data_IF_405989817176
#
_entry.id   IF_405989817176
#
_cell.length_a   1.000
_cell.length_b   1.000
_cell.length_c   1.000
_cell.angle_alpha   90.00
_cell.angle_beta   90.00
_cell.angle_gamma   90.00
#
_symmetry.space_group_name_H-M   'P 1'
#
loop_
_entity.id
_entity.type
_entity.pdbx_description
1 polymer ?
#
# COMPACT_ATOMS: atom_id res chain seq x y z
N UNK A 1 3.05 -14.33 15.68
CA UNK A 1 2.89 -13.01 15.03
C UNK A 1 2.57 -14.04 13.62
N UNK A 2 1.40 -12.74 13.24
CA UNK A 2 0.74 -12.87 12.50
C UNK A 2 0.65 -11.62 11.17
N UNK A 3 0.76 -11.46 10.25
CA UNK A 3 0.68 -10.45 9.06
C UNK A 3 -0.13 -10.74 8.23
N UNK A 4 -1.07 -9.71 8.53
CA UNK A 4 -2.01 -9.65 7.51
C UNK A 4 -1.67 -8.11 6.62
N UNK A 5 -1.35 -8.44 5.06
CA UNK A 5 -0.84 -7.43 4.42
C UNK A 5 -1.53 -6.79 3.67
N UNK A 6 -2.86 -6.38 4.09
CA UNK A 6 -3.85 -5.11 3.46
C UNK A 6 -4.69 -6.32 2.66
N UNK A 7 -6.27 -5.48 2.13
CA UNK A 7 -6.56 -6.55 1.37
C UNK A 7 -7.84 -7.13 2.36
N UNK A 8 -8.02 -6.50 3.73
CA UNK A 8 -8.50 -6.97 4.84
C UNK A 8 -10.35 -7.00 4.87
N UNK A 9 -10.48 -5.76 3.76
CA UNK A 9 -11.70 -5.02 3.13
C UNK A 9 -11.92 -5.17 1.59
N UNK A 10 -13.24 -5.86 1.20
CA UNK A 10 -13.60 -5.85 -0.36
C UNK A 10 -14.88 -4.64 -0.23
N UNK A 11 -15.32 -4.41 0.53
CA UNK A 11 -16.26 -3.25 1.04
C UNK A 11 -16.10 -2.34 0.46
N UNK A 12 -16.47 -1.44 -0.15
CA UNK A 12 -15.74 -0.61 -0.13
C UNK A 12 -16.37 1.07 0.10
N UNK A 13 -17.47 0.93 0.31
CA UNK A 13 -18.28 1.90 1.61
C UNK A 13 -18.32 1.55 2.89
N UNK A 14 -18.38 0.51 3.50
CA UNK A 14 -18.22 0.57 4.62
C UNK A 14 -17.54 -0.01 5.34
N UNK A 15 -16.64 0.51 4.80
CA UNK A 15 -14.59 0.24 5.72
C UNK A 15 -14.71 0.26 7.18
N UNK A 16 -15.69 0.74 8.28
CA UNK A 16 -15.61 0.43 9.80
C UNK A 16 -16.12 -0.93 9.82
N UNK A 17 -17.41 -1.17 9.20
CA UNK A 17 -18.63 -2.12 9.18
C UNK A 17 -17.56 -3.50 8.80
N UNK A 18 -16.94 -3.72 7.35
CA UNK A 18 -16.25 -4.64 7.10
C UNK A 18 -14.90 -4.75 7.77
N UNK A 19 -14.59 -3.54 8.37
CA UNK A 19 -13.12 -4.10 9.64
C UNK A 19 -13.62 -4.42 10.49
N UNK A 20 -14.51 -4.22 11.62
CA UNK A 20 -15.26 -5.01 12.45
C UNK A 20 -15.50 -6.13 11.84
N UNK A 21 -16.11 -6.79 11.10
CA UNK A 21 -16.50 -8.02 10.69
C UNK A 21 -15.03 -8.96 10.36
N UNK A 22 -14.22 -8.51 9.94
CA UNK A 22 -12.87 -8.82 9.61
C UNK A 22 -12.40 -9.60 11.40
N UNK A 23 -12.13 -8.66 12.16
CA UNK A 23 -11.95 -8.68 13.16
C UNK A 23 -12.63 -9.52 13.95
N UNK A 24 -14.20 -9.44 13.49
CA UNK A 24 -14.89 -11.06 14.74
C UNK A 24 -14.68 -12.66 14.02
N UNK A 25 -14.62 -12.56 12.68
CA UNK A 25 -14.06 -13.57 11.91
C UNK A 25 -12.65 -13.82 12.16
N UNK A 26 -11.64 -13.18 12.83
CA UNK A 26 -10.63 -13.36 12.75
C UNK A 26 -10.08 -13.37 14.57
N UNK A 27 -11.50 -13.24 14.93
CA UNK A 27 -11.42 -13.06 16.72
C UNK A 27 -10.54 -13.80 17.45
N UNK A 28 -9.98 -15.27 17.27
CA UNK A 28 -9.44 -16.31 17.36
C UNK A 28 -7.98 -16.06 17.36
N UNK A 29 -7.96 -15.83 16.19
CA UNK A 29 -6.10 -15.21 15.97
C UNK A 29 -5.94 -13.77 17.09
N UNK A 30 -6.41 -12.75 16.60
CA UNK A 30 -6.25 -11.68 17.44
C UNK A 30 -6.24 -11.28 19.26
N UNK A 31 -7.21 -12.51 19.63
CA UNK A 31 -7.05 -12.72 21.16
C UNK A 31 -5.91 -13.75 21.89
N UNK A 32 -5.02 -13.96 20.58
CA UNK A 32 -4.30 -15.61 21.37
C UNK A 32 -2.92 -15.06 20.21
N UNK A 33 -2.65 -14.25 19.03
CA UNK A 33 -1.88 -13.75 18.73
C UNK A 33 -1.44 -12.26 18.63
N UNK A 34 0.31 -11.94 18.91
CA UNK A 34 0.19 -10.34 18.14
C UNK A 34 -0.11 -10.51 16.63
N UNK A 35 -0.57 -9.37 16.02
CA UNK A 35 -1.01 -9.08 14.85
C UNK A 35 -0.48 -7.83 14.10
N UNK A 36 -0.16 -7.65 12.79
CA UNK A 36 0.41 -6.72 12.32
C UNK A 36 -0.49 -6.95 10.94
N UNK A 37 -1.36 -5.51 10.98
CA UNK A 37 -2.39 -4.87 10.25
C UNK A 37 -1.72 -3.63 9.04
N UNK A 38 -2.01 -3.70 7.82
CA UNK A 38 -1.12 -2.85 6.96
C UNK A 38 -2.76 -2.53 5.85
N UNK A 39 -2.64 -1.36 5.82
CA UNK A 39 -3.94 -1.33 4.80
C UNK A 39 -3.26 -1.47 3.34
N UNK A 40 -4.17 -1.81 2.26
CA UNK A 40 -4.18 -1.55 1.15
C UNK A 40 -5.11 -0.90 0.39
N UNK A 41 -5.33 -1.23 -1.16
CA UNK A 41 -5.98 0.07 -1.93
C UNK A 41 -7.42 -0.18 -1.72
N UNK A 42 -7.79 -1.36 -1.55
CA UNK A 42 -9.48 -2.26 -1.00
C UNK A 42 -9.95 -2.04 0.15
N UNK A 43 -8.91 -2.04 1.13
CA UNK A 43 -9.19 -1.16 2.43
C UNK A 43 -9.60 0.27 2.22
N UNK A 44 -8.92 1.34 1.61
CA UNK A 44 -9.52 2.48 1.31
C UNK A 44 -10.42 2.69 0.52
N UNK A 45 -10.74 1.29 -0.47
CA UNK A 45 -11.96 1.17 -1.20
C UNK A 45 -11.91 2.32 -2.56
N UNK A 46 -10.38 2.30 -3.19
CA UNK A 46 -10.20 2.94 -4.45
C UNK A 46 -9.61 1.77 -4.97
N UNK A 47 -9.86 0.82 -5.58
CA UNK A 47 -9.07 -0.44 -6.30
C UNK A 47 -8.19 0.46 -7.38
N UNK A 48 -7.04 0.05 -7.10
CA UNK A 48 -5.63 -0.04 -7.44
C UNK A 48 -5.40 1.40 -7.38
N UNK A 49 -5.54 2.12 -6.17
CA UNK A 49 -5.16 3.48 -5.52
C UNK A 49 -3.47 3.60 -5.85
N UNK A 50 -3.09 4.30 -6.21
CA UNK A 50 -1.54 5.00 -6.12
C UNK A 50 -1.09 5.89 -5.53
N UNK A 51 -2.39 6.82 -5.00
CA UNK A 51 -1.98 7.70 -3.74
C UNK A 51 -1.65 8.97 -4.41
N UNK A 52 0.32 8.78 -5.41
CA UNK A 52 0.72 9.69 -5.58
C UNK A 52 1.01 11.33 -5.04
N UNK A 53 1.36 10.80 -3.29
CA UNK A 53 1.87 11.38 -2.34
C UNK A 53 0.43 12.17 -1.49
N UNK A 54 -0.51 11.88 -1.42
CA UNK A 54 -1.84 12.29 -1.24
C UNK A 54 -2.50 13.36 -2.04
N UNK A 55 -1.97 12.73 -3.28
CA UNK A 55 -2.64 14.52 -4.03
C UNK A 55 -4.19 13.76 -4.36
N UNK A 56 -5.10 15.34 -4.72
CA UNK A 56 -6.49 14.76 -4.86
C UNK A 56 -6.69 14.37 -6.47
N UNK A 57 -7.23 13.02 -6.27
CA UNK A 57 -7.86 13.07 -7.75
C UNK A 57 -8.43 13.78 -8.56
N UNK A 58 -8.35 13.84 -9.82
CA UNK A 58 -9.12 14.59 -10.99
C UNK A 58 -9.95 13.58 -11.61
N UNK A 59 -9.72 12.45 -11.08
CA UNK A 59 -11.29 11.42 -12.34
C UNK A 59 -11.18 10.71 -10.84
N UNK A 60 -12.60 10.53 -11.77
CA UNK A 60 -13.88 9.55 -11.22
C UNK A 60 -13.17 8.26 -10.88
N UNK A 61 -12.26 7.32 -11.47
CA UNK A 61 -11.48 6.52 -11.69
C UNK A 61 -10.19 6.06 -11.23
N UNK A 62 -9.89 7.46 -10.55
CA UNK A 62 -8.37 6.95 -9.83
C UNK A 62 -7.15 7.06 -10.50
N UNK A 63 -7.23 6.69 -11.83
CA UNK A 63 -6.14 6.07 -12.64
C UNK A 63 -5.14 7.73 -12.67
N UNK A 64 -5.74 8.72 -12.11
CA UNK A 64 -4.04 9.92 -12.15
C UNK A 64 -3.34 9.70 -11.20
N UNK A 65 -3.87 8.77 -10.46
CA UNK A 65 -3.24 8.45 -8.89
C UNK A 65 -3.59 9.11 -7.85
N UNK A 66 -4.34 10.08 -7.89
CA UNK A 66 -4.54 10.70 -6.93
C UNK A 66 -5.80 9.92 -5.65
N UNK A 67 -6.03 10.38 -4.43
CA UNK A 67 -6.93 10.08 -3.70
C UNK A 67 -8.46 10.58 -3.73
N UNK A 68 -9.66 10.02 -4.49
CA UNK A 68 -10.99 10.32 -4.87
C UNK A 68 -11.64 10.41 -3.58
N UNK A 69 -11.47 9.78 -2.21
CA UNK A 69 -11.90 9.70 -1.04
C UNK A 69 -11.49 10.87 -0.39
N UNK A 70 -12.55 11.52 0.93
CA UNK A 70 -12.00 12.66 1.90
C UNK A 70 -10.70 11.85 2.59
N UNK A 71 -9.76 13.07 2.66
CA UNK A 71 -8.43 12.67 3.46
C UNK A 71 -9.04 12.31 4.80
N UNK A 72 -9.66 12.73 5.45
CA UNK A 72 -10.24 12.39 6.96
C UNK A 72 -10.58 10.93 7.09
N UNK A 73 -11.21 10.25 6.07
CA UNK A 73 -11.37 8.81 5.58
C UNK A 73 -10.84 8.25 5.60
N UNK A 74 -9.79 8.69 4.61
CA UNK A 74 -7.95 7.37 4.23
C UNK A 74 -7.57 7.58 5.44
N UNK A 75 -7.20 9.09 6.08
CA UNK A 75 -6.35 9.09 7.50
C UNK A 75 -7.00 8.09 8.68
N UNK A 76 -8.63 8.08 8.82
CA UNK A 76 -9.30 7.01 9.49
C UNK A 76 -8.93 5.83 9.40
N UNK A 77 -8.99 5.37 7.70
CA UNK A 77 -9.02 3.99 7.28
C UNK A 77 -7.41 3.07 8.10
N UNK A 78 -6.42 3.94 7.53
CA UNK A 78 -5.12 3.84 7.93
C UNK A 78 -4.92 3.89 9.76
N UNK A 79 -5.67 4.74 10.21
CA UNK A 79 -5.40 4.42 11.92
C UNK A 79 -6.15 3.15 12.47
N UNK A 80 -7.58 3.09 11.62
CA UNK A 80 -7.74 2.10 12.03
C UNK A 80 -7.26 0.60 12.24
N UNK A 81 -6.40 0.61 10.76
CA UNK A 81 -5.74 -0.83 11.11
C UNK A 81 -4.03 -0.72 11.33
N UNK A 82 -3.32 0.26 11.90
CA UNK A 82 -1.86 0.56 12.56
C UNK A 82 -2.14 1.49 14.16
N UNK A 83 -3.11 2.09 14.37
CA UNK A 83 -2.60 2.79 15.80
C UNK A 83 -2.30 1.65 16.94
N UNK A 84 -2.15 0.43 16.62
CA UNK A 84 -1.68 -0.27 17.89
C UNK A 84 -0.02 -1.09 17.76
N UNK A 85 0.40 -0.58 16.34
CA UNK A 85 1.77 -0.86 15.74
C UNK A 85 2.90 0.48 16.30
N UNK A 86 4.01 0.36 16.35
CA UNK A 86 5.31 1.47 16.71
C UNK A 86 4.64 2.51 16.03
N UNK A 87 5.11 4.13 16.01
CA UNK A 87 4.72 5.25 15.73
C UNK A 87 5.67 5.20 14.43
N UNK A 88 4.92 5.54 13.06
CA UNK A 88 5.37 6.13 11.83
C UNK A 88 6.99 6.61 12.00
N UNK A 89 7.55 6.27 10.96
CA UNK A 89 9.43 6.89 10.69
C UNK A 89 8.91 8.08 10.53
N UNK A 90 8.18 8.41 9.91
CA UNK A 90 7.76 9.93 8.82
C UNK A 90 6.57 10.75 9.46
N UNK A 91 5.89 11.46 10.33
CA UNK A 91 4.90 12.22 11.19
C UNK A 91 4.53 13.36 10.34
N UNK A 92 5.40 13.86 9.11
CA UNK A 92 4.33 15.10 8.62
C UNK A 92 3.66 14.43 7.83
N UNK A 93 2.06 15.19 7.95
CA UNK A 93 1.69 15.27 6.56
C UNK A 93 2.13 15.45 5.45
N UNK A 94 1.36 14.18 4.14
CA UNK A 94 1.57 14.26 2.81
C UNK A 94 0.98 15.50 1.81
N UNK A 95 0.16 15.78 1.14
CA UNK A 95 -0.66 16.33 -0.15
C UNK A 95 -2.00 16.42 1.05
N UNK A 96 -3.11 17.06 0.58
CA UNK A 96 -4.45 16.88 1.70
C UNK A 96 -4.54 16.82 3.27
N UNK A 97 -3.02 16.77 3.33
CA UNK A 97 -2.63 16.69 5.23
C UNK A 97 -3.25 14.62 5.29
N UNK A 98 -2.84 14.08 3.89
CA UNK A 98 -3.01 12.58 4.37
C UNK A 98 -1.81 11.89 5.24
N UNK A 99 -1.64 10.85 5.97
CA UNK A 99 -0.51 10.45 6.49
C UNK A 99 -0.06 9.40 5.57
N UNK A 100 1.25 8.80 5.57
CA UNK A 100 1.45 7.80 5.33
C UNK A 100 2.38 7.12 6.53
N UNK A 101 2.19 5.65 6.65
CA UNK A 101 2.62 5.00 7.59
C UNK A 101 3.48 3.84 7.23
N UNK A 102 4.96 4.07 7.25
CA UNK A 102 5.99 3.36 6.97
C UNK A 102 6.94 3.23 8.62
N UNK A 103 7.24 1.93 9.28
CA UNK A 103 8.08 1.92 9.87
C UNK A 103 8.89 0.70 10.47
N UNK A 104 9.63 0.61 11.32
CA UNK A 104 10.64 -0.81 11.74
C UNK A 104 9.84 -1.17 12.85
N UNK A 105 9.97 -2.76 12.98
CA UNK A 105 9.13 -3.42 13.84
C UNK A 105 10.19 -4.53 14.11
N UNK A 106 10.89 -4.59 15.64
CA UNK A 106 11.50 -5.84 15.86
C UNK A 106 10.93 -6.41 17.09
N UNK A 107 10.86 -7.79 16.62
CA UNK A 107 10.52 -8.54 17.31
C UNK A 107 11.00 -10.28 16.76
N UNK A 108 11.01 -11.47 18.44
CA UNK A 108 11.90 -12.43 17.76
C UNK A 108 13.26 -12.71 16.78
N UNK A 109 13.45 -11.39 17.27
CA UNK A 109 15.31 -11.46 16.44
C UNK A 109 15.13 -10.97 14.96
N UNK A 110 14.12 -10.56 14.89
CA UNK A 110 13.95 -10.08 13.09
C UNK A 110 13.69 -8.65 13.38
N UNK A 111 14.12 -8.00 12.48
CA UNK A 111 13.68 -6.74 12.09
C UNK A 111 12.85 -6.47 11.26
N UNK A 112 11.85 -5.96 11.00
CA UNK A 112 10.80 -5.60 9.80
C UNK A 112 10.76 -4.44 9.56
N UNK A 113 11.06 -3.93 8.15
CA UNK A 113 10.55 -2.82 7.54
C UNK A 113 8.95 -2.91 7.06
N UNK A 114 8.17 -1.89 7.80
CA UNK A 114 6.80 -1.81 7.51
C UNK A 114 6.76 -1.03 6.18
N UNK A 115 6.56 -1.14 5.49
CA UNK A 115 5.88 0.08 3.98
C UNK A 115 4.95 -0.17 3.51
N UNK A 116 4.30 1.27 3.39
CA UNK A 116 2.78 1.66 2.53
C UNK A 116 3.66 1.92 1.19
N UNK A 117 3.62 0.80 0.06
CA UNK A 117 3.43 0.81 -1.51
C UNK A 117 2.91 1.31 -2.33
N UNK A 118 1.39 1.97 -1.84
CA UNK A 118 0.15 2.74 -2.41
C UNK A 118 0.29 4.23 -2.48
N UNK A 119 0.95 4.94 -1.20
CA UNK A 119 0.35 6.32 -0.68
C UNK A 119 1.39 7.15 -1.95
N UNK A 120 2.59 6.33 -2.13
CA UNK A 120 3.55 7.47 -3.12
C UNK A 120 3.57 6.83 -4.81
N UNK A 121 2.73 5.89 -5.00
CA UNK A 121 2.81 5.32 -6.36
C UNK A 121 2.05 5.94 -7.23
N UNK A 122 2.71 6.30 -8.60
CA UNK A 122 2.48 6.90 -9.61
C UNK A 122 1.22 6.49 -9.99
N UNK A 123 -0.23 7.17 -10.80
CA UNK A 123 -1.30 6.56 -11.63
C UNK A 123 -0.50 6.79 -12.89
N UNK A 124 -1.02 5.73 -13.19
CA UNK A 124 -1.05 5.32 -14.91
C UNK A 124 -1.13 6.52 -16.01
N UNK A 125 -2.12 6.91 -15.53
CA UNK A 125 -3.18 7.52 -16.78
C UNK A 125 -2.20 8.76 -17.29
N UNK A 126 -1.50 9.25 -18.16
CA UNK A 126 -1.09 10.00 -18.91
C UNK A 126 0.41 10.13 -18.75
N UNK A 127 0.69 9.28 -18.50
CA UNK A 127 2.11 8.69 -17.86
C UNK A 127 2.66 7.37 -18.50
N UNK A 128 1.58 6.46 -18.83
CA UNK A 128 2.15 5.51 -19.87
C UNK A 128 1.11 5.07 -20.09
N UNK A 129 1.48 4.43 -22.51
CA UNK A 129 0.63 3.87 -23.16
C UNK A 129 -0.44 3.15 -22.32
N UNK A 130 -1.47 3.00 -22.49
CA UNK A 130 -3.01 2.56 -22.42
C UNK A 130 -2.57 0.64 -22.86
N UNK A 131 -2.36 -0.60 -21.70
CA UNK A 131 -2.00 -1.50 -21.92
C UNK A 131 -2.92 -2.54 -22.09
N UNK A 132 -4.12 -2.39 -22.22
CA UNK A 132 -5.53 -3.15 -21.74
C UNK A 132 -6.99 -1.95 -21.64
N UNK A 133 -7.96 -2.67 -21.64
CA UNK A 133 -9.29 -2.10 -21.54
C UNK A 133 -9.20 -1.14 -19.99
N UNK A 134 -8.50 -1.71 -18.68
CA UNK A 134 -8.05 -1.02 -17.53
C UNK A 134 -6.66 -0.79 -17.38
N UNK A 135 -6.49 0.09 -16.97
CA UNK A 135 -5.27 0.91 -16.60
C UNK A 135 -4.00 -0.16 -15.75
N UNK A 136 -4.56 -0.95 -15.32
CA UNK A 136 -3.63 -2.10 -14.08
C UNK A 136 -3.92 -3.60 -14.95
N UNK A 137 -4.49 -3.64 -16.16
CA UNK A 137 -4.13 -4.90 -16.75
C UNK A 137 -3.70 -4.95 -18.26
N UNK A 138 -3.14 -5.65 -18.41
CA UNK A 138 -2.24 -5.69 -19.40
C UNK A 138 -2.76 -7.22 -20.36
N UNK A 139 -3.58 -6.82 -21.35
CA UNK A 139 -3.99 -7.51 -22.30
C UNK A 139 -3.13 -8.08 -23.73
N UNK A 140 -2.27 -7.54 -23.90
CA UNK A 140 -1.26 -7.33 -24.89
C UNK A 140 -0.47 -8.67 -24.54
N UNK A 141 -0.20 -9.66 -25.53
CA UNK A 141 0.93 -10.66 -25.38
C UNK A 141 2.34 -10.14 -25.47
N UNK A 142 2.40 -8.91 -26.41
CA UNK A 142 3.39 -8.49 -27.04
C UNK A 142 4.13 -7.18 -26.32
N UNK A 143 3.56 -7.25 -25.12
CA UNK A 143 3.60 -6.09 -23.82
C UNK A 143 4.99 -6.25 -23.55
N UNK A 144 5.88 -4.92 -23.62
CA UNK A 144 7.42 -4.50 -23.27
C UNK A 144 7.40 -4.01 -22.08
N UNK A 145 7.42 -4.34 -20.86
CA UNK A 145 8.01 -4.23 -19.47
C UNK A 145 8.82 -2.90 -19.54
N UNK A 146 9.81 -2.64 -20.77
CA UNK A 146 10.67 -1.38 -20.41
C UNK A 146 9.88 -0.12 -21.23
N UNK A 147 8.58 -0.69 -21.81
CA UNK A 147 7.95 0.72 -22.31
C UNK A 147 7.00 1.33 -21.33
N UNK A 148 7.03 0.92 -20.18
CA UNK A 148 6.60 1.63 -18.99
C UNK A 148 7.46 1.25 -17.68
N UNK A 149 8.68 1.17 -17.78
CA UNK A 149 9.50 1.14 -16.92
C UNK A 149 10.53 2.91 -17.13
N UNK A 150 9.48 3.90 -16.66
CA UNK A 150 10.08 5.17 -16.89
C UNK A 150 10.72 5.82 -15.70
N UNK A 151 11.63 6.72 -15.88
CA UNK A 151 12.69 7.08 -14.95
C UNK A 151 11.37 7.85 -13.66
N UNK A 152 10.73 8.22 -14.31
CA UNK A 152 9.36 10.00 -13.85
C UNK A 152 8.55 8.72 -12.93
N UNK A 153 8.04 7.69 -12.98
CA UNK A 153 7.49 6.80 -12.46
C UNK A 153 7.61 6.27 -11.12
N UNK A 154 6.94 6.54 -9.52
CA UNK A 154 7.06 6.60 -8.06
C UNK A 154 6.54 5.19 -8.02
N UNK A 155 7.69 4.49 -7.00
CA UNK A 155 6.29 3.34 -6.46
C UNK A 155 6.43 3.70 -4.72
N UNK A 156 7.77 4.09 -4.19
CA UNK A 156 7.88 4.04 -2.59
C UNK A 156 8.03 5.31 -2.03
N UNK A 157 8.61 5.93 -3.28
CA UNK A 157 8.91 7.56 -3.28
C UNK A 157 10.18 7.98 -1.92
N UNK A 158 10.46 8.91 -2.07
CA UNK A 158 12.38 9.36 -1.66
C UNK A 158 12.33 8.84 0.39
N UNK A 159 11.07 9.37 0.59
CA UNK A 159 10.80 8.93 1.54
C UNK A 159 11.14 7.92 2.16
N UNK A 160 10.35 6.91 1.86
CA UNK A 160 10.30 5.49 2.21
C UNK A 160 11.78 5.13 1.18
N UNK A 161 12.34 5.14 0.71
CA UNK A 161 13.92 5.06 -0.01
C UNK A 161 15.09 5.43 1.10
N UNK A 162 14.56 6.85 2.09
CA UNK A 162 15.85 6.70 2.92
C UNK A 162 15.44 6.29 4.08
N UNK A 163 14.25 5.77 4.18
CA UNK A 163 13.84 5.10 5.34
C UNK A 163 14.60 3.38 5.29
N UNK A 164 14.24 2.93 4.57
CA UNK A 164 14.90 1.83 3.88
C UNK A 164 16.51 1.45 3.67
N UNK A 165 16.98 2.93 3.02
CA UNK A 165 18.54 2.78 3.37
C UNK A 165 19.12 2.69 4.38
N UNK A 166 18.47 3.45 5.39
CA UNK A 166 18.82 4.04 7.11
C UNK A 166 18.44 2.37 7.98
N UNK A 167 17.18 1.65 7.49
CA UNK A 167 17.23 0.04 8.24
C UNK A 167 17.87 -0.57 7.91
N UNK A 168 18.26 -0.54 6.66
CA UNK A 168 18.98 -1.42 6.08
C UNK A 168 20.49 -1.64 6.55
N UNK A 169 21.04 -0.48 7.05
CA UNK A 169 22.42 -0.07 7.28
C UNK A 169 22.62 -0.35 8.71
N UNK A 170 21.64 -0.64 9.73
CA UNK A 170 21.37 -0.89 11.19
C UNK A 170 21.97 -2.27 11.10
N UNK A 171 22.52 -2.59 11.62
CA UNK A 171 23.42 -4.17 11.69
C UNK A 171 23.10 -4.76 13.18
N UNK A 172 22.30 -4.33 14.21
CA UNK A 172 21.96 -4.68 15.56
C UNK A 172 20.88 -6.42 15.43
N UNK A 173 20.21 -6.04 13.97
CA UNK A 173 19.60 -7.07 14.15
C UNK A 173 19.94 -8.02 12.66
N UNK A 174 20.66 -9.20 12.65
CA UNK A 174 20.74 -10.02 11.99
C UNK A 174 20.02 -10.91 10.94
N UNK A 175 18.77 -10.59 10.68
CA UNK A 175 17.31 -11.19 10.11
C UNK A 175 16.90 -10.08 9.37
N UNK A 176 16.61 -9.65 8.86
CA UNK A 176 15.81 -8.55 8.16
C UNK A 176 14.37 -9.06 7.04
N UNK A 177 13.71 -8.62 7.45
CA UNK A 177 12.27 -8.78 6.93
C UNK A 177 11.52 -7.57 6.15
N UNK A 178 10.97 -7.64 4.71
CA UNK A 178 10.03 -6.30 4.22
C UNK A 178 8.46 -6.65 4.50
N UNK A 179 7.58 -6.30 4.92
CA UNK A 179 6.47 -6.16 4.73
C UNK A 179 5.66 -5.05 3.98
N UNK A 180 5.47 -5.92 2.39
CA UNK A 180 5.02 -4.98 1.56
C UNK A 180 3.24 -5.47 1.27
N UNK A 181 2.18 -4.61 0.93
CA UNK A 181 1.09 -4.90 0.74
C UNK A 181 1.18 -5.79 -0.98
N UNK A 182 2.23 -4.62 -1.82
CA UNK A 182 2.05 -5.67 -3.06
C UNK A 182 3.29 -6.35 -3.21
N UNK A 183 3.00 -7.38 -3.96
CA UNK A 183 4.42 -8.31 -4.85
C UNK A 183 5.57 -7.60 -4.77
N UNK A 184 6.79 -7.81 -4.04
CA UNK A 184 8.24 -7.49 -4.35
C UNK A 184 8.60 -7.85 -5.77
N UNK A 185 8.77 -9.03 -6.19
CA UNK A 185 8.80 -10.22 -7.14
C UNK A 185 7.70 -10.66 -7.73
N UNK A 186 7.09 -10.33 -8.60
CA UNK A 186 6.24 -10.66 -9.82
C UNK A 186 6.44 -10.19 -11.23
N UNK A 187 6.04 -10.77 -11.96
CA UNK A 187 5.80 -11.13 -13.20
C UNK A 187 4.68 -10.37 -13.21
N UNK A 188 4.92 -9.34 -14.47
CA UNK A 188 4.06 -8.63 -14.64
C UNK A 188 2.59 -9.83 -15.41
N UNK A 189 0.92 -9.59 -14.99
CA UNK A 189 0.06 -10.51 -14.90
C UNK A 189 -0.62 -10.12 -16.55
N UNK A 190 -0.61 -11.03 -17.26
CA UNK A 190 -1.39 -10.85 -18.39
C UNK A 190 -2.89 -11.66 -18.38
N UNK A 191 -3.77 -10.43 -18.17
CA UNK A 191 -4.88 -10.66 -17.76
C UNK A 191 -5.48 -11.65 -19.24
N UNK A 192 -5.13 -12.56 -19.46
CA UNK A 192 -5.78 -13.43 -20.79
C UNK A 192 -7.84 -13.11 -20.88
N UNK A 193 -8.21 -13.15 -21.62
CA UNK A 193 -9.34 -13.79 -22.35
C UNK A 193 -10.01 -15.02 -21.24
N UNK A 194 -10.32 -15.22 -20.27
CA UNK A 194 -11.35 -15.87 -19.58
C UNK A 194 -11.90 -16.88 -20.34
#
# INVERSE_FOLDING_TARGET
>A
MVFFAGDQSYDHKEHTAAWLKFGLQFRAVFRNRPCVTIPDDHDIGQGNLWGEGGKKSMRSDGNDGGDFFHPEYVKMVERAQTAHLPDPYYLQPLEQGITAYFTSLKVGGVDFAIIEDRKFKSGPNGKIPPQGPRADHINDPSYDPSAINLPELVLLGDLQHQFLEAWGQDKNTPIKAVLSATGFCGGAHLHGKA
#
